data_IF_008195457323
#
_entry.id   IF_008195457323
#
_cell.length_a   1.000
_cell.length_b   1.000
_cell.length_c   1.000
_cell.angle_alpha   90.00
_cell.angle_beta   90.00
_cell.angle_gamma   90.00
#
_symmetry.space_group_name_H-M   'P 1'
#
loop_
_entity.id
_entity.type
_entity.pdbx_description
1 polymer ?
#
# COMPACT_ATOMS: atom_id res chain seq x y z
N UNK A 1 -22.48 13.79 -7.52
CA UNK A 1 -23.78 12.90 -6.92
C UNK A 1 -23.73 12.52 -5.51
N UNK A 2 -24.21 12.55 -4.71
CA UNK A 2 -24.19 12.63 -3.14
C UNK A 2 -24.86 11.30 -3.04
N UNK A 3 -24.45 10.77 -1.94
CA UNK A 3 -24.79 9.44 -1.56
C UNK A 3 -25.65 9.45 0.24
N UNK A 4 -26.19 8.70 0.00
CA UNK A 4 -27.63 9.37 1.21
C UNK A 4 -26.67 8.91 2.88
N UNK A 5 -25.46 8.86 2.93
CA UNK A 5 -24.53 8.80 4.33
C UNK A 5 -23.86 9.74 4.29
N UNK A 6 -23.88 10.74 3.31
CA UNK A 6 -23.16 11.90 3.17
C UNK A 6 -23.00 13.33 2.33
N UNK A 7 -23.28 14.63 2.89
CA UNK A 7 -23.87 15.79 1.83
C UNK A 7 -22.44 16.34 1.50
N UNK A 8 -21.02 15.52 1.67
CA UNK A 8 -20.27 16.28 0.24
C UNK A 8 -20.09 15.20 -0.56
N UNK A 9 -19.43 15.95 -2.24
CA UNK A 9 -19.28 15.49 -3.29
C UNK A 9 -18.43 14.06 -3.15
N UNK A 10 -18.65 12.67 -3.84
CA UNK A 10 -17.92 11.65 -3.74
C UNK A 10 -17.62 11.59 -4.87
N UNK A 11 -16.63 10.72 -5.45
CA UNK A 11 -16.02 10.23 -6.86
C UNK A 11 -17.49 8.70 -6.69
N UNK A 12 -17.16 8.27 -7.87
CA UNK A 12 -17.99 7.28 -8.61
C UNK A 12 -17.86 6.06 -7.42
N UNK A 13 -18.68 5.70 -7.45
CA UNK A 13 -19.18 4.08 -6.75
C UNK A 13 -18.05 2.89 -7.07
N UNK A 14 -17.73 2.88 -8.14
CA UNK A 14 -16.68 2.35 -8.60
C UNK A 14 -14.93 2.77 -8.20
N UNK A 15 -15.00 4.07 -8.94
CA UNK A 15 -13.92 4.24 -8.05
C UNK A 15 -13.53 4.04 -6.68
N UNK A 16 -15.02 4.39 -5.59
CA UNK A 16 -14.33 4.31 -4.46
C UNK A 16 -14.16 2.47 -3.89
N UNK A 17 -14.77 1.50 -4.77
CA UNK A 17 -14.68 0.63 -4.83
C UNK A 17 -13.47 -0.34 -5.10
N UNK A 18 -12.87 1.04 -6.02
CA UNK A 18 -10.94 0.10 -6.46
C UNK A 18 -10.23 0.72 -5.16
N UNK A 19 -10.73 2.25 -4.97
CA UNK A 19 -10.14 2.78 -3.68
C UNK A 19 -10.05 1.73 -2.58
N UNK A 20 -10.80 0.97 -2.00
CA UNK A 20 -11.25 0.37 -0.94
C UNK A 20 -9.94 -0.50 -0.94
N UNK A 21 -10.59 -1.35 -2.01
CA UNK A 21 -9.68 -2.36 -2.38
C UNK A 21 -8.02 -2.72 -2.41
N UNK A 22 -7.79 -1.28 -3.11
CA UNK A 22 -6.34 -1.01 -3.12
C UNK A 22 -5.83 -1.06 -1.60
N UNK A 23 -6.70 -0.28 -1.02
CA UNK A 23 -6.32 0.23 0.88
C UNK A 23 -5.87 -1.37 1.67
N UNK A 24 -7.63 -2.20 0.91
CA UNK A 24 -7.63 -3.54 1.45
C UNK A 24 -6.01 -4.30 1.60
N UNK A 25 -5.93 -4.74 -0.13
CA UNK A 25 -4.83 -5.71 -0.46
C UNK A 25 -3.08 -4.89 -0.04
N UNK A 26 -3.52 -3.57 0.16
CA UNK A 26 -1.93 -3.47 0.95
C UNK A 26 -1.74 -3.53 2.48
N UNK A 27 -2.91 -3.75 2.84
CA UNK A 27 -2.87 -3.93 4.67
C UNK A 27 -2.52 -5.23 4.90
N UNK A 28 -3.15 -6.13 4.20
CA UNK A 28 -3.27 -7.46 4.20
C UNK A 28 -1.13 -8.13 3.41
N UNK A 29 -0.67 -7.34 3.21
CA UNK A 29 0.68 -7.98 2.69
C UNK A 29 1.26 -6.90 3.67
N UNK A 30 0.88 -5.37 4.36
CA UNK A 30 1.80 -4.89 5.36
C UNK A 30 1.70 -5.99 6.71
N UNK A 31 0.27 -6.43 7.00
CA UNK A 31 0.47 -7.77 8.06
C UNK A 31 1.05 -8.96 7.78
N UNK A 32 1.13 -9.39 6.55
CA UNK A 32 1.75 -10.60 6.30
C UNK A 32 3.67 -10.25 5.91
N UNK A 33 3.97 -9.23 5.55
CA UNK A 33 5.52 -8.99 5.61
C UNK A 33 6.20 -9.26 7.17
N UNK A 34 5.22 -8.55 8.01
CA UNK A 34 5.21 -8.54 9.47
C UNK A 34 5.26 -10.29 10.05
N UNK A 35 4.39 -10.70 9.31
CA UNK A 35 4.45 -12.47 9.80
C UNK A 35 5.98 -12.94 9.41
N UNK A 36 5.99 -12.46 8.30
CA UNK A 36 7.64 -13.41 7.72
C UNK A 36 8.54 -12.59 8.61
N UNK A 37 8.92 -11.03 9.03
CA UNK A 37 9.91 -10.64 9.62
C UNK A 37 9.86 -11.93 10.91
N UNK A 38 8.34 -11.93 11.55
CA UNK A 38 8.28 -12.97 12.93
C UNK A 38 8.82 -13.87 12.28
N UNK A 39 8.62 -14.78 11.79
CA UNK A 39 8.87 -16.24 11.19
C UNK A 39 10.30 -16.55 11.44
N UNK A 40 11.14 -15.32 10.63
CA UNK A 40 12.16 -15.49 10.32
C UNK A 40 13.16 -15.18 11.33
N UNK A 41 13.05 -13.72 12.19
CA UNK A 41 13.48 -13.42 13.36
C UNK A 41 13.27 -14.29 14.90
N UNK A 42 12.60 -15.46 14.65
CA UNK A 42 12.00 -16.59 15.56
C UNK A 42 11.74 -16.06 16.83
N UNK A 43 11.40 -14.72 17.17
CA UNK A 43 11.69 -13.70 18.55
C UNK A 43 12.72 -13.11 18.93
N UNK A 44 13.54 -13.36 18.22
CA UNK A 44 14.59 -13.09 18.99
C UNK A 44 15.37 -11.29 19.13
N UNK A 45 14.69 -10.25 18.29
CA UNK A 45 14.92 -8.91 17.76
C UNK A 45 13.04 -8.22 17.89
N UNK A 46 12.27 -8.73 17.08
CA UNK A 46 11.12 -8.27 16.89
C UNK A 46 10.26 -9.03 17.56
N UNK A 47 8.92 -8.42 17.92
CA UNK A 47 7.22 -9.02 18.29
C UNK A 47 6.56 -7.97 17.21
N UNK A 48 5.44 -8.68 17.59
CA UNK A 48 4.15 -8.39 16.79
C UNK A 48 3.37 -6.77 17.58
N UNK A 49 3.17 -6.40 18.56
CA UNK A 49 3.15 -5.96 18.77
C UNK A 49 3.96 -4.50 18.31
N UNK A 50 4.87 -3.86 18.86
CA UNK A 50 6.07 -3.16 18.00
C UNK A 50 6.22 -2.99 16.51
N UNK A 51 6.23 -4.01 15.71
CA UNK A 51 5.54 -3.89 14.03
C UNK A 51 4.74 -3.41 13.82
N UNK A 52 3.40 -3.56 14.29
CA UNK A 52 2.41 -3.64 14.15
C UNK A 52 2.25 -1.76 14.36
N UNK A 53 2.18 -1.37 15.18
CA UNK A 53 2.34 -0.45 15.60
C UNK A 53 2.97 1.11 14.83
N UNK A 54 4.47 0.47 14.42
CA UNK A 54 5.43 0.66 12.92
C UNK A 54 4.52 1.77 12.26
N UNK A 55 4.72 2.89 10.93
CA UNK A 55 4.21 2.95 10.30
C UNK A 55 4.93 1.65 8.96
N UNK A 56 4.26 1.87 7.96
CA UNK A 56 5.30 0.86 7.18
C UNK A 56 6.41 1.25 6.48
N UNK A 57 6.93 2.02 6.67
CA UNK A 57 8.08 3.03 5.99
C UNK A 57 9.11 2.59 6.96
N UNK A 58 8.88 2.45 8.49
CA UNK A 58 9.69 1.98 9.10
C UNK A 58 9.65 0.55 9.55
N UNK A 59 9.28 -0.19 8.81
CA UNK A 59 9.82 -2.05 8.66
C UNK A 59 10.78 -2.24 7.87
N UNK A 60 11.40 -1.09 7.25
CA UNK A 60 12.90 -1.19 6.12
C UNK A 60 13.85 -1.93 6.69
N UNK A 61 14.06 -1.32 7.81
CA UNK A 61 15.41 -2.21 8.76
C UNK A 61 14.68 -3.55 9.37
N UNK A 62 13.69 -4.11 10.21
CA UNK A 62 13.22 -5.73 10.28
C UNK A 62 13.20 -5.99 8.60
N UNK A 63 12.58 -5.72 7.91
CA UNK A 63 12.73 -6.32 6.02
C UNK A 63 14.24 -6.89 6.07
N UNK A 64 15.32 -5.85 6.49
CA UNK A 64 16.82 -6.02 5.76
C UNK A 64 17.14 -6.98 6.66
N UNK A 65 17.19 -7.01 7.67
CA UNK A 65 17.66 -7.96 8.83
C UNK A 65 16.97 -9.62 8.72
N UNK A 66 15.72 -9.80 8.04
CA UNK A 66 15.37 -10.76 8.25
C UNK A 66 14.85 -11.39 6.67
N UNK A 67 14.37 -10.70 6.00
CA UNK A 67 14.11 -11.09 4.38
C UNK A 67 14.90 -11.16 3.61
N UNK A 68 15.52 -9.45 3.15
CA UNK A 68 16.40 -9.59 2.76
C UNK A 68 17.77 -9.91 2.48
N UNK A 69 18.41 -10.55 4.34
CA UNK A 69 19.48 -11.31 4.09
C UNK A 69 19.63 -13.00 3.76
N UNK A 70 17.96 -13.36 3.05
CA UNK A 70 17.64 -14.44 3.05
C UNK A 70 17.26 -14.71 1.57
N UNK A 71 16.61 -13.69 1.38
CA UNK A 71 16.19 -14.00 -0.32
C UNK A 71 16.38 -12.54 -1.32
N UNK A 72 17.47 -11.63 -1.02
CA UNK A 72 17.77 -10.48 -1.62
C UNK A 72 16.81 -9.48 -1.42
N UNK A 73 16.84 -8.33 -2.46
CA UNK A 73 16.34 -7.33 -2.42
C UNK A 73 14.96 -7.09 -2.71
N UNK A 74 14.43 -8.21 -4.11
CA UNK A 74 13.24 -7.84 -4.57
C UNK A 74 12.02 -7.37 -3.83
N UNK A 75 11.48 -8.17 -2.44
CA UNK A 75 11.16 -7.78 -1.39
C UNK A 75 10.75 -6.84 -1.01
N UNK A 76 12.16 -6.44 -0.12
CA UNK A 76 12.26 -4.84 -0.24
C UNK A 76 11.87 -4.08 -1.12
N UNK A 77 12.18 -4.18 -1.99
CA UNK A 77 11.93 -3.44 -3.20
C UNK A 77 10.99 -2.87 -3.55
N UNK A 78 9.61 -4.15 -3.71
CA UNK A 78 8.52 -4.05 -3.85
C UNK A 78 7.55 -3.32 -2.82
N UNK A 79 7.95 -3.58 -1.65
CA UNK A 79 7.41 -2.98 -0.54
C UNK A 79 7.58 -1.35 -0.33
N UNK A 80 8.76 -1.20 -0.54
CA UNK A 80 9.17 0.09 -0.79
C UNK A 80 8.52 0.91 -1.27
N UNK A 81 8.57 0.84 -2.54
CA UNK A 81 7.47 1.43 -3.77
C UNK A 81 6.22 1.50 -3.79
N UNK A 82 5.27 0.32 -2.98
CA UNK A 82 4.05 0.56 -2.69
C UNK A 82 3.90 1.44 -1.41
N UNK A 83 4.66 1.36 -0.22
CA UNK A 83 4.86 2.28 0.50
C UNK A 83 4.68 3.38 0.50
N UNK A 84 4.90 4.00 -0.81
CA UNK A 84 5.51 5.53 -1.51
C UNK A 84 4.30 5.66 -2.19
N UNK A 85 2.96 4.45 -3.14
CA UNK A 85 2.37 4.61 -3.77
C UNK A 85 1.71 4.54 -2.91
N UNK A 86 1.50 4.05 -1.69
CA UNK A 86 0.01 4.24 -0.41
C UNK A 86 -0.01 5.30 -0.11
N UNK A 87 1.23 6.00 0.62
CA UNK A 87 1.43 7.33 0.74
C UNK A 87 1.01 8.86 -0.17
N UNK A 88 0.89 7.91 -1.19
CA UNK A 88 0.13 9.11 -2.14
C UNK A 88 -0.97 9.24 -2.48
N UNK A 89 -1.88 8.02 -2.20
CA UNK A 89 -3.25 7.81 -2.11
C UNK A 89 -3.63 8.24 -0.54
N UNK A 90 -2.87 8.04 0.33
CA UNK A 90 -3.55 9.06 1.75
C UNK A 90 -3.40 9.93 2.06
N UNK A 91 -2.39 10.68 1.47
CA UNK A 91 -2.20 12.09 1.33
C UNK A 91 -2.71 12.61 -0.06
N UNK A 92 -3.69 11.95 -0.41
CA UNK A 92 -4.35 12.97 -1.78
C UNK A 92 -5.48 13.68 -1.07
N UNK A 93 -5.95 14.94 -2.21
CA UNK A 93 -6.87 15.40 -1.81
C UNK A 93 -8.19 15.46 -2.87
N UNK A 94 -9.52 15.78 -3.03
CA UNK A 94 -10.91 15.63 -3.53
C UNK A 94 -10.14 16.94 -4.53
N UNK A 95 -10.69 16.46 -5.78
CA UNK A 95 -10.93 17.44 -6.48
C UNK A 95 -12.38 17.33 -7.83
N UNK A 96 -13.19 18.06 -8.35
CA UNK A 96 -13.54 18.06 -9.52
C UNK A 96 -13.03 17.80 -10.67
N UNK A 97 -12.77 16.87 -11.57
CA UNK A 97 -11.68 16.83 -12.97
C UNK A 97 -12.64 17.37 -13.77
N UNK A 98 -11.51 17.48 -14.94
CA UNK A 98 -11.85 18.03 -16.69
C UNK A 98 -13.39 17.57 -16.89
N UNK A 99 -14.02 15.90 -16.62
CA UNK A 99 -15.07 15.40 -16.76
C UNK A 99 -16.11 15.88 -16.14
N UNK A 100 -16.08 16.57 -15.08
CA UNK A 100 -17.23 16.94 -13.86
C UNK A 100 -17.37 16.03 -12.61
N UNK A 101 -16.13 15.06 -13.09
CA UNK A 101 -16.30 13.68 -11.45
C UNK A 101 -15.44 14.39 -10.70
N UNK A 102 -15.60 14.02 -9.08
CA UNK A 102 -14.86 13.93 -8.44
C UNK A 102 -13.95 12.80 -8.47
N UNK A 103 -12.37 12.58 -8.56
CA UNK A 103 -11.34 11.90 -7.64
C UNK A 103 -10.12 12.40 -7.46
N UNK A 104 -9.88 11.85 -6.44
CA UNK A 104 -8.03 12.13 -5.88
C UNK A 104 -7.28 12.52 -7.13
N UNK A 105 -6.25 13.64 -6.32
CA UNK A 105 -5.46 14.07 -7.02
C UNK A 105 -3.75 14.40 -5.86
N UNK A 106 -2.60 13.80 -6.00
CA UNK A 106 -1.92 13.89 -5.48
C UNK A 106 -1.31 14.78 -6.22
N UNK A 107 0.31 14.57 -5.66
CA UNK A 107 1.86 15.34 -6.17
C UNK A 107 2.99 14.42 -5.59
N UNK A 108 3.88 14.43 -6.76
CA UNK A 108 4.70 13.83 -6.48
C UNK A 108 6.17 14.82 -5.82
N UNK A 109 6.91 13.94 -5.26
CA UNK A 109 8.02 15.01 -4.34
C UNK A 109 8.67 16.01 -4.92
N UNK A 110 8.82 16.27 -6.84
CA UNK A 110 8.99 17.56 -7.52
C UNK A 110 7.39 18.41 -7.58
N UNK A 111 6.44 18.29 -6.44
CA UNK A 111 5.29 19.08 -6.62
C UNK A 111 4.83 19.20 -7.78
N UNK A 112 5.02 17.79 -8.97
CA UNK A 112 3.87 18.23 -10.19
C UNK A 112 2.58 17.12 -9.75
N UNK A 113 1.57 17.82 -9.50
CA UNK A 113 0.59 17.73 -9.62
C UNK A 113 -0.11 16.17 -10.28
N UNK A 114 -0.98 15.20 -9.97
CA UNK A 114 -1.46 14.61 -11.12
C UNK A 114 -2.76 13.98 -10.35
N UNK A 115 -3.80 13.48 -11.07
CA UNK A 115 -4.68 12.87 -10.70
C UNK A 115 -4.32 11.12 -10.60
N UNK A 116 -5.11 10.82 -9.86
CA UNK A 116 -4.78 9.35 -9.07
C UNK A 116 -6.30 8.56 -10.01
N UNK A 117 -5.61 7.80 -11.21
CA UNK A 117 -6.78 7.75 -12.05
C UNK A 117 -7.06 6.06 -11.93
N UNK A 118 -7.99 5.35 -12.12
CA UNK A 118 -8.61 4.09 -11.83
C UNK A 118 -6.87 2.87 -12.33
N UNK A 119 -6.44 3.39 -13.73
CA UNK A 119 -5.63 2.38 -13.79
C UNK A 119 -4.09 2.94 -12.55
N UNK A 120 -3.79 3.60 -11.84
CA UNK A 120 -2.93 3.96 -11.13
C UNK A 120 -3.51 2.78 -9.80
N UNK A 121 -4.77 2.78 -9.44
CA UNK A 121 -5.32 2.07 -8.58
C UNK A 121 -5.06 0.42 -8.50
N UNK A 122 -5.77 0.15 -9.94
CA UNK A 122 -5.40 -1.41 -10.47
C UNK A 122 -4.13 -1.84 -10.60
N UNK A 123 -3.13 -0.63 -11.15
CA UNK A 123 -1.38 -1.21 -10.99
C UNK A 123 -1.25 -1.47 -10.00
N UNK A 124 -1.70 -0.60 -9.19
CA UNK A 124 -0.98 -0.39 -7.25
C UNK A 124 -1.67 -1.69 -7.08
N UNK A 125 -3.19 -2.51 -7.23
CA UNK A 125 -3.52 -3.48 -6.60
C UNK A 125 -2.73 -5.01 -7.72
N UNK A 126 -2.33 -4.67 -8.63
CA UNK A 126 -1.42 -6.04 -9.45
C UNK A 126 0.08 -5.67 -9.04
N UNK A 127 0.69 -4.70 -8.18
CA UNK A 127 1.73 -5.08 -7.95
C UNK A 127 1.78 -5.27 -5.97
N UNK A 128 0.69 -5.36 -5.11
CA UNK A 128 0.29 -5.72 -4.22
C UNK A 128 -0.05 -6.90 -4.63
N UNK A 129 -0.53 -7.66 -6.00
CA UNK A 129 -0.83 -9.26 -5.51
C UNK A 129 0.86 -9.79 -5.97
N UNK A 130 1.93 -9.08 -7.07
CA UNK A 130 3.38 -9.50 -6.88
C UNK A 130 4.12 -9.40 -5.58
N UNK A 131 3.87 -8.77 -4.86
CA UNK A 131 4.50 -8.99 -3.53
C UNK A 131 3.57 -9.88 -2.68
N UNK A 132 2.47 -10.07 -2.82
CA UNK A 132 2.10 -11.35 -2.16
C UNK A 132 2.55 -12.22 -2.62
N UNK A 133 3.10 -12.62 -3.73
CA UNK A 133 3.41 -14.04 -4.44
C UNK A 133 4.67 -14.12 -4.19
N UNK A 134 5.89 -13.62 -3.71
CA UNK A 134 6.94 -13.51 -3.75
C UNK A 134 7.16 -13.64 -2.24
N UNK A 135 6.19 -12.92 -1.42
CA UNK A 135 6.08 -13.49 0.06
C UNK A 135 5.69 -14.63 0.62
N UNK A 136 4.39 -15.89 -0.41
CA UNK A 136 4.67 -16.70 -0.47
C UNK A 136 5.60 -17.54 -0.85
N UNK A 137 6.41 -17.44 -2.17
CA UNK A 137 7.60 -17.97 -2.06
C UNK A 137 8.93 -17.98 -1.34
N UNK A 138 8.51 -17.28 -0.11
CA UNK A 138 9.93 -16.77 0.54
C UNK A 138 9.12 -17.45 1.31
N UNK A 139 8.25 -17.61 2.16
CA UNK A 139 7.80 -18.52 3.32
C UNK A 139 8.08 -19.99 2.94
N UNK A 140 7.92 -20.25 1.66
CA UNK A 140 7.73 -21.60 0.89
C UNK A 140 7.21 -22.56 0.72
N UNK A 141 5.76 -21.81 0.70
CA UNK A 141 4.42 -22.26 -0.35
C UNK A 141 4.40 -22.82 -1.53
#
# INVERSE_FOLDING_TARGET
>A
MYEDYTRQSMPSKEYRELLGSALCVFNSNNAFIIENILREDGGANYNWYDLIDRTSGNLSKPISDTITNKAGSKIATLFNQLVTQRNRIIHSFQITDKDDEQKLATKDKKNNQYVITKEILLEFIKNNEELSTELHKFRGH
#
